data_IF_678075047091
#
_entry.id   IF_678075047091
#
_cell.length_a   1.000
_cell.length_b   1.000
_cell.length_c   1.000
_cell.angle_alpha   90.00
_cell.angle_beta   90.00
_cell.angle_gamma   90.00
#
_symmetry.space_group_name_H-M   'P 1'
#
loop_
_entity.id
_entity.type
_entity.pdbx_description
1 polymer ?
#
# COMPACT_ATOMS: atom_id res chain seq x y z
N UNK A 1 -4.18 -1.46 12.05
CA UNK A 1 -3.57 -2.28 11.03
C UNK A 1 -1.72 -2.07 11.53
N UNK A 2 -1.55 -3.21 10.94
CA UNK A 2 0.32 -3.56 11.64
C UNK A 2 0.80 -3.78 11.07
N UNK A 3 0.86 -3.67 9.48
CA UNK A 3 1.69 -3.56 8.03
C UNK A 3 1.06 -3.61 6.92
N UNK A 4 1.79 -2.97 5.97
CA UNK A 4 1.59 -2.95 4.46
C UNK A 4 1.71 -3.99 3.61
N UNK A 5 0.36 -4.95 3.99
CA UNK A 5 1.14 -6.74 3.54
C UNK A 5 0.99 -6.42 1.80
N UNK A 6 2.42 -7.63 1.23
CA UNK A 6 2.47 -7.43 -0.45
C UNK A 6 1.23 -8.29 -1.06
N UNK A 7 0.37 -8.90 -0.30
CA UNK A 7 -1.22 -9.17 -1.09
C UNK A 7 -2.15 -8.79 -0.39
N UNK A 8 -3.15 -7.99 -1.17
CA UNK A 8 -4.44 -7.73 -0.59
C UNK A 8 -5.54 -8.04 -1.98
N UNK A 9 -6.65 -8.46 -1.01
CA UNK A 9 -7.59 -8.84 -2.16
C UNK A 9 -8.74 -7.78 -1.76
N UNK A 10 -9.53 -7.12 -2.81
CA UNK A 10 -10.52 -5.83 -2.47
C UNK A 10 -12.07 -6.30 -3.69
N UNK A 11 -13.10 -5.73 -3.06
CA UNK A 11 -14.21 -6.07 -4.17
C UNK A 11 -13.65 -5.26 -5.46
N UNK A 12 -13.93 -5.42 -6.55
CA UNK A 12 -13.65 -4.95 -7.84
C UNK A 12 -14.71 -3.49 -8.04
N UNK A 13 -15.94 -3.60 -7.29
CA UNK A 13 -16.52 -2.13 -7.42
C UNK A 13 -16.13 -1.30 -6.58
N UNK A 14 -15.72 -1.90 -5.24
CA UNK A 14 -14.77 -0.63 -4.08
C UNK A 14 -13.96 -0.19 -4.45
N UNK A 15 -12.76 -1.01 -5.40
CA UNK A 15 -11.25 -0.79 -6.13
C UNK A 15 -11.91 0.34 -6.96
N UNK A 16 -13.04 0.55 -7.77
CA UNK A 16 -13.05 0.89 -8.78
C UNK A 16 -13.30 2.63 -8.21
N UNK A 17 -14.49 2.69 -7.17
CA UNK A 17 -14.75 3.63 -6.19
C UNK A 17 -13.75 4.84 -5.79
N UNK A 18 -12.45 3.93 -5.33
CA UNK A 18 -11.26 4.07 -4.92
C UNK A 18 -10.35 5.49 -5.77
N UNK A 19 -11.05 5.20 -6.93
CA UNK A 19 -9.99 6.14 -8.05
C UNK A 19 -8.73 6.21 -7.61
N UNK A 20 -7.83 5.14 -7.65
CA UNK A 20 -6.84 4.51 -7.92
C UNK A 20 -5.74 5.55 -8.50
N UNK A 21 -4.67 6.63 -8.17
CA UNK A 21 -4.11 7.70 -8.54
C UNK A 21 -2.28 7.10 -8.71
N UNK A 22 -2.19 6.61 -8.12
CA UNK A 22 -0.07 6.29 -7.80
C UNK A 22 -0.30 5.06 -8.29
N UNK A 23 0.73 4.82 -9.63
CA UNK A 23 1.08 3.96 -10.10
C UNK A 23 2.59 3.17 -9.73
N UNK A 24 3.47 4.05 -8.57
CA UNK A 24 4.64 3.33 -8.11
C UNK A 24 4.29 2.78 -6.62
N UNK A 25 5.62 3.40 -6.45
CA UNK A 25 5.22 3.00 -4.41
C UNK A 25 4.02 3.41 -3.63
N UNK A 26 3.25 4.37 -3.69
CA UNK A 26 2.44 4.81 -3.22
C UNK A 26 1.26 4.36 -2.95
N UNK A 27 0.53 3.90 -4.14
CA UNK A 27 -0.66 2.58 -4.55
C UNK A 27 -0.61 2.26 -3.47
N UNK A 28 0.29 1.17 -2.62
CA UNK A 28 -0.78 0.40 -1.50
C UNK A 28 -0.92 1.42 -0.41
N UNK A 29 -0.51 2.15 0.26
CA UNK A 29 -0.64 3.45 1.24
C UNK A 29 -2.13 4.08 0.31
N UNK A 30 -2.04 4.22 -0.29
CA UNK A 30 -3.42 5.34 -0.70
C UNK A 30 -4.69 4.09 -1.01
N UNK A 31 -4.63 3.22 -1.03
CA UNK A 31 -5.37 2.17 -1.47
C UNK A 31 -6.24 2.06 0.27
N UNK A 32 -4.85 1.78 1.24
CA UNK A 32 -5.80 1.76 2.31
C UNK A 32 -6.20 2.57 3.20
N UNK A 33 -5.54 3.91 3.16
CA UNK A 33 -6.55 5.64 3.16
C UNK A 33 -7.41 5.52 2.30
N UNK A 34 -7.91 5.02 1.51
CA UNK A 34 -9.10 5.95 0.65
C UNK A 34 -10.52 4.75 0.97
N UNK A 35 -9.87 3.42 0.78
CA UNK A 35 -10.78 2.39 2.01
C UNK A 35 -10.90 2.48 3.34
N UNK A 36 -9.96 3.10 3.66
CA UNK A 36 -10.43 3.70 5.49
C UNK A 36 -11.46 4.69 5.88
N UNK A 37 -11.52 5.42 4.64
CA UNK A 37 -11.62 6.99 4.90
C UNK A 37 -13.25 6.66 3.92
N UNK A 38 -13.66 5.87 3.79
CA UNK A 38 -14.86 5.52 3.07
C UNK A 38 -15.46 4.05 4.26
N UNK A 39 -15.16 4.48 5.12
CA UNK A 39 -15.11 3.22 5.99
C UNK A 39 -15.54 1.47 5.57
N UNK A 40 -14.95 1.43 4.76
CA UNK A 40 -14.68 -0.13 4.51
C UNK A 40 -13.98 -0.63 5.23
N UNK A 41 -14.36 -2.14 5.87
CA UNK A 41 -14.04 -3.11 6.35
C UNK A 41 -13.04 -3.65 6.08
N UNK A 42 -11.71 -3.46 6.83
CA UNK A 42 -10.21 -4.05 6.45
C UNK A 42 -10.21 -5.12 7.70
N UNK A 43 -9.35 -6.56 7.13
CA UNK A 43 -9.34 -7.33 8.06
C UNK A 43 -7.66 -7.72 7.33
N UNK A 44 -7.12 -7.92 8.84
CA UNK A 44 -5.91 -8.47 8.42
C UNK A 44 -5.53 -9.83 8.26
N UNK A 45 -4.93 -10.86 7.54
CA UNK A 45 -5.20 -12.36 7.88
C UNK A 45 -3.74 -12.69 8.36
N UNK A 46 -3.05 -13.40 9.08
CA UNK A 46 -2.07 -13.75 8.95
C UNK A 46 -1.28 -15.17 8.32
N UNK A 47 -0.51 -14.84 7.50
CA UNK A 47 0.16 -16.05 6.47
C UNK A 47 1.29 -16.09 6.81
N UNK A 48 1.37 -17.17 6.23
CA UNK A 48 2.81 -17.78 6.78
C UNK A 48 3.86 -16.98 5.43
N UNK A 49 4.82 -16.22 5.74
CA UNK A 49 6.08 -16.07 4.44
C UNK A 49 7.35 -16.79 4.52
N UNK A 50 7.83 -17.41 3.21
CA UNK A 50 9.08 -18.00 3.40
C UNK A 50 9.57 -16.89 2.80
N UNK A 51 11.30 -17.23 2.41
CA UNK A 51 12.29 -16.56 2.32
C UNK A 51 12.10 -16.58 0.87
N UNK A 52 12.47 -15.65 -0.03
CA UNK A 52 12.78 -15.74 -1.41
C UNK A 52 13.55 -17.02 -1.80
N UNK A 53 13.35 -17.78 -2.81
CA UNK A 53 13.94 -19.20 -3.55
C UNK A 53 14.96 -18.47 -4.39
N UNK A 54 14.87 -17.58 -4.97
CA UNK A 54 15.93 -17.43 -6.04
C UNK A 54 15.20 -15.53 -7.08
N UNK A 55 16.64 -14.80 -7.17
CA UNK A 55 16.58 -13.15 -7.79
C UNK A 55 16.90 -12.23 -6.43
N UNK A 56 17.53 -11.29 -6.91
CA UNK A 56 17.82 -10.28 -6.34
C UNK A 56 16.27 -9.05 -5.66
N UNK A 57 16.43 -8.91 -4.53
CA UNK A 57 15.43 -7.69 -4.28
C UNK A 57 15.31 -6.55 -5.56
N UNK A 58 14.32 -5.95 -5.82
CA UNK A 58 14.10 -4.98 -6.53
C UNK A 58 14.08 -3.57 -6.06
N UNK A 59 13.70 -3.47 -4.53
CA UNK A 59 13.76 -2.56 -3.22
C UNK A 59 14.42 -2.59 -2.29
N UNK A 60 14.17 -3.94 -1.26
CA UNK A 60 15.05 -4.18 -0.28
C UNK A 60 16.69 -4.48 -0.44
N UNK A 61 17.05 -3.61 -0.82
CA UNK A 61 18.84 -4.13 -0.93
C UNK A 61 19.39 -2.79 -1.47
N UNK A 62 18.75 -1.88 -2.06
CA UNK A 62 19.18 -0.39 -1.48
C UNK A 62 19.37 0.54 -0.61
N UNK A 63 19.75 1.71 -0.20
CA UNK A 63 19.46 2.41 0.62
C UNK A 63 18.72 3.70 0.05
N UNK A 64 18.82 3.99 -1.55
CA UNK A 64 17.94 4.63 -2.36
C UNK A 64 16.78 4.50 -2.39
N UNK A 65 16.82 2.89 -2.96
CA UNK A 65 15.70 1.91 -2.95
C UNK A 65 14.90 2.33 -1.86
N UNK A 66 15.15 2.13 -0.77
CA UNK A 66 14.44 2.42 0.84
C UNK A 66 13.76 3.52 1.13
N UNK A 67 14.74 4.70 0.64
CA UNK A 67 14.75 6.03 0.85
C UNK A 67 13.60 6.40 -0.17
N UNK A 68 13.29 5.92 -1.22
CA UNK A 68 12.15 6.41 -2.19
C UNK A 68 10.93 6.02 -1.97
N UNK A 69 10.85 4.52 -1.42
CA UNK A 69 9.67 4.04 -1.24
C UNK A 69 8.96 4.65 -0.02
N UNK A 70 10.27 4.94 1.21
CA UNK A 70 9.48 5.40 2.29
C UNK A 70 8.81 7.05 1.95
N UNK A 71 9.71 7.93 1.57
CA UNK A 71 8.79 8.92 0.98
C UNK A 71 7.70 9.34 0.15
N UNK A 72 7.42 8.31 -1.03
CA UNK A 72 6.43 7.81 -1.73
C UNK A 72 5.60 7.31 -0.86
N UNK A 73 5.57 6.42 0.00
CA UNK A 73 4.23 6.27 1.01
C UNK A 73 4.18 7.40 1.69
N UNK A 74 5.03 8.45 2.59
CA UNK A 74 4.62 9.76 3.52
C UNK A 74 4.05 10.39 2.73
N UNK A 75 4.07 10.64 1.20
CA UNK A 75 3.49 11.56 0.37
C UNK A 75 1.97 11.40 0.28
N UNK A 76 1.76 10.05 -0.21
CA UNK A 76 0.72 9.78 -0.33
C UNK A 76 -0.09 9.53 0.67
N UNK A 77 0.32 9.51 2.13
CA UNK A 77 -0.35 9.35 3.06
C UNK A 77 -0.97 10.43 3.54
N UNK A 78 -0.14 11.67 3.49
CA UNK A 78 -0.58 13.34 3.77
C UNK A 78 -0.99 13.55 2.70
N UNK A 79 -1.15 13.24 1.20
CA UNK A 79 -2.31 13.39 0.29
C UNK A 79 -3.73 12.86 0.07
N UNK A 80 -3.44 11.92 0.13
CA UNK A 80 -4.96 11.08 0.77
C UNK A 80 -5.57 11.85 2.27
N UNK A 81 -4.80 11.80 3.37
CA UNK A 81 -5.62 12.67 4.13
C UNK A 81 -6.09 14.00 3.94
N UNK A 82 -5.60 14.80 3.26
CA UNK A 82 -6.09 16.07 2.99
C UNK A 82 -7.18 16.20 2.30
N UNK A 83 -7.49 15.09 1.25
CA UNK A 83 -8.29 14.86 0.46
C UNK A 83 -9.73 14.17 0.62
N UNK A 84 -10.04 13.61 2.20
CA UNK A 84 -10.87 12.75 2.80
C UNK A 84 -11.66 13.90 4.19
N UNK A 85 -11.14 15.53 3.80
CA UNK A 85 -11.69 16.38 4.99
C UNK A 85 -12.22 17.29 4.09
#
# INVERSE_FOLDING_TARGET
MTDIPPFRAIRTDLLRELDMRDRAFGWPVEMVAKAAARGARIVEVVVSHRPRVAGRSKVSGTVVGSLRAGYAFLVIALRTTKGAA
#
